data_IF_291470656396
#
_entry.id   IF_291470656396
#
_cell.length_a   1.000
_cell.length_b   1.000
_cell.length_c   1.000
_cell.angle_alpha   90.00
_cell.angle_beta   90.00
_cell.angle_gamma   90.00
#
_symmetry.space_group_name_H-M   'P 1'
#
loop_
_entity.id
_entity.type
_entity.pdbx_description
1 polymer ?
#
# COMPACT_ATOMS: atom_id res chain seq x y z
N UNK A 1 7.76 -18.69 26.16
CA UNK A 1 7.44 -17.71 25.81
C UNK A 1 7.84 -18.13 24.45
N UNK A 2 6.59 -17.33 23.43
CA UNK A 2 6.76 -17.97 22.05
C UNK A 2 8.53 -17.40 21.83
N UNK A 3 9.45 -17.97 20.49
CA UNK A 3 10.32 -17.35 19.99
C UNK A 3 10.04 -16.45 18.81
N UNK A 4 10.06 -15.73 19.85
CA UNK A 4 10.42 -14.03 18.42
C UNK A 4 11.59 -14.08 17.64
N UNK A 5 11.70 -13.43 16.63
CA UNK A 5 12.44 -13.40 15.37
C UNK A 5 14.16 -12.78 15.66
N UNK A 6 15.28 -13.71 15.76
CA UNK A 6 16.65 -13.05 16.68
C UNK A 6 17.08 -12.01 15.53
N UNK A 7 18.04 -11.60 15.92
CA UNK A 7 18.84 -10.88 15.36
C UNK A 7 19.55 -11.63 14.03
N UNK A 8 20.09 -12.94 13.96
CA UNK A 8 20.39 -14.24 13.21
C UNK A 8 19.39 -14.65 11.76
N UNK A 9 17.70 -14.27 12.92
CA UNK A 9 17.00 -14.27 11.77
C UNK A 9 16.34 -13.79 11.13
N UNK A 10 16.65 -12.29 11.68
CA UNK A 10 16.23 -11.01 10.28
C UNK A 10 17.55 -11.06 9.30
N UNK A 11 18.96 -11.68 9.83
CA UNK A 11 19.98 -11.34 8.44
C UNK A 11 19.51 -12.32 7.89
N UNK A 12 19.20 -13.33 8.33
CA UNK A 12 18.84 -14.74 7.27
C UNK A 12 17.72 -14.22 6.19
N UNK A 13 16.64 -13.83 6.96
CA UNK A 13 15.63 -13.19 5.83
C UNK A 13 15.92 -12.48 5.63
N UNK A 14 16.66 -11.28 5.31
CA UNK A 14 17.18 -10.22 4.79
C UNK A 14 18.23 -10.72 3.30
N UNK A 15 19.11 -11.93 3.69
CA UNK A 15 19.45 -12.72 2.74
C UNK A 15 18.87 -13.17 1.83
N UNK A 16 17.96 -13.88 1.95
CA UNK A 16 16.63 -14.78 1.07
C UNK A 16 15.94 -13.39 0.36
N UNK A 17 15.62 -12.84 1.12
CA UNK A 17 15.05 -11.40 0.09
C UNK A 17 15.65 -10.71 -1.17
N UNK A 18 17.01 -10.39 -0.85
CA UNK A 18 18.11 -10.33 -1.14
C UNK A 18 18.53 -11.09 -2.86
N UNK A 19 17.82 -12.62 -2.53
CA UNK A 19 18.38 -13.38 -3.78
C UNK A 19 16.74 -13.34 -4.24
N UNK A 20 15.60 -12.53 -3.79
CA UNK A 20 14.24 -12.61 -4.29
C UNK A 20 13.29 -13.56 -4.13
N UNK A 21 13.74 -14.01 -3.00
CA UNK A 21 13.00 -15.27 -2.04
C UNK A 21 12.08 -14.63 -1.08
N UNK A 22 10.81 -15.32 -1.00
CA UNK A 22 9.70 -15.11 0.22
C UNK A 22 8.99 -15.74 0.70
N UNK A 23 10.54 -15.83 2.14
CA UNK A 23 10.18 -16.92 3.38
C UNK A 23 9.00 -16.81 3.96
N UNK A 24 9.36 -17.72 4.77
CA UNK A 24 7.60 -18.23 5.27
C UNK A 24 7.71 -17.82 7.06
N UNK A 25 6.84 -17.01 7.67
CA UNK A 25 7.15 -16.71 8.57
C UNK A 25 5.52 -17.02 9.76
N UNK A 26 5.27 -17.58 10.60
CA UNK A 26 4.29 -17.74 11.13
C UNK A 26 4.27 -16.37 12.05
N UNK A 27 2.94 -16.41 12.50
CA UNK A 27 2.60 -15.31 13.63
C UNK A 27 2.17 -15.43 15.27
N UNK A 28 2.47 -15.15 15.61
CA UNK A 28 2.66 -15.19 17.64
C UNK A 28 1.35 -14.64 18.03
N UNK A 29 1.09 -14.94 19.32
CA UNK A 29 -0.09 -14.22 19.98
C UNK A 29 -0.19 -12.67 20.50
N UNK A 30 1.24 -12.01 19.59
CA UNK A 30 1.69 -10.75 20.08
C UNK A 30 1.25 -9.77 18.52
N UNK A 31 1.01 -10.40 17.75
CA UNK A 31 0.79 -9.82 16.49
C UNK A 31 -1.00 -9.20 16.47
N UNK A 32 -0.24 -8.14 15.78
CA UNK A 32 -1.50 -7.13 15.85
C UNK A 32 -2.62 -7.39 14.71
N UNK A 33 -3.61 -7.60 14.65
CA UNK A 33 -4.43 -7.36 13.91
C UNK A 33 -4.53 -9.24 12.84
N UNK A 34 -3.88 -9.98 13.44
CA UNK A 34 -3.65 -10.96 12.54
C UNK A 34 -3.19 -12.66 14.24
N UNK A 35 -4.52 -13.34 13.63
CA UNK A 35 -4.72 -15.30 14.60
C UNK A 35 -3.26 -15.35 14.15
N UNK A 36 -3.11 -15.98 15.61
CA UNK A 36 -1.64 -16.88 16.35
C UNK A 36 -1.73 -17.99 15.63
N UNK A 37 -0.37 -18.52 15.22
CA UNK A 37 -0.30 -19.78 14.14
C UNK A 37 -0.63 -19.94 12.61
N UNK A 38 -1.39 -18.89 12.56
CA UNK A 38 -1.13 -18.44 10.83
C UNK A 38 0.17 -18.07 10.27
N UNK A 39 0.26 -18.64 9.05
CA UNK A 39 1.66 -18.14 8.14
C UNK A 39 1.58 -16.90 7.40
N UNK A 40 2.16 -16.15 6.90
CA UNK A 40 2.60 -15.05 5.98
C UNK A 40 3.91 -15.26 5.00
N UNK A 41 4.08 -14.43 4.17
CA UNK A 41 4.80 -14.75 3.27
C UNK A 41 5.60 -13.00 3.44
N UNK A 42 6.86 -12.68 3.84
CA UNK A 42 8.01 -12.04 4.00
C UNK A 42 7.95 -11.29 2.57
N UNK A 43 7.77 -10.22 2.65
CA UNK A 43 7.74 -9.28 0.75
C UNK A 43 8.77 -8.29 0.63
N UNK A 44 9.06 -7.53 2.22
CA UNK A 44 10.25 -6.78 2.39
C UNK A 44 10.41 -6.72 3.95
N UNK A 45 12.31 -6.30 4.03
CA UNK A 45 12.14 -5.58 5.56
C UNK A 45 11.40 -3.70 5.53
N UNK A 46 11.78 -3.08 6.92
CA UNK A 46 12.02 -2.11 6.72
C UNK A 46 13.18 -2.03 6.87
N UNK A 47 13.90 0.01 7.02
CA UNK A 47 15.46 -0.02 7.26
C UNK A 47 15.36 0.07 9.11
N UNK A 48 16.45 -0.04 9.16
CA UNK A 48 17.03 0.14 10.56
C UNK A 48 16.67 1.37 11.54
N UNK A 49 16.74 2.27 10.24
CA UNK A 49 16.35 3.85 10.99
C UNK A 49 14.78 4.43 10.82
N UNK A 50 14.19 3.22 10.76
CA UNK A 50 12.49 3.63 11.28
C UNK A 50 12.17 2.44 12.16
N UNK A 51 13.55 1.99 12.31
CA UNK A 51 13.06 0.55 12.92
C UNK A 51 12.90 -1.18 12.64
N UNK A 52 13.52 -1.81 13.32
CA UNK A 52 12.70 -3.38 12.70
C UNK A 52 11.45 -3.90 11.99
N UNK A 53 10.96 -3.49 11.05
CA UNK A 53 9.70 -3.91 11.05
C UNK A 53 10.20 -4.67 9.60
N UNK A 54 9.07 -5.88 9.31
CA UNK A 54 9.41 -6.88 8.40
C UNK A 54 7.36 -6.66 8.09
N UNK A 55 7.88 -6.72 6.39
CA UNK A 55 6.63 -6.56 5.76
C UNK A 55 5.35 -7.79 5.30
N UNK A 56 4.97 -8.55 5.95
CA UNK A 56 4.40 -9.96 5.92
C UNK A 56 3.37 -9.84 4.92
N UNK A 57 2.62 -10.48 3.69
CA UNK A 57 1.44 -10.93 3.58
C UNK A 57 0.60 -12.37 3.90
N UNK A 58 -0.42 -12.26 5.15
CA UNK A 58 -0.88 -13.08 6.04
C UNK A 58 -1.92 -14.25 4.46
N UNK A 59 -1.32 -15.57 4.91
CA UNK A 59 -2.11 -16.71 4.60
C UNK A 59 -3.93 -16.46 4.28
N UNK A 60 -4.29 -16.09 3.06
CA UNK A 60 -5.51 -15.89 2.83
C UNK A 60 -6.05 -14.43 3.04
N UNK A 61 -5.25 -13.43 3.17
CA UNK A 61 -5.33 -12.00 3.14
C UNK A 61 -4.38 -11.59 1.50
N UNK A 62 -4.79 -10.37 1.07
CA UNK A 62 -3.80 -9.66 -0.12
C UNK A 62 -2.82 -8.36 0.46
N UNK A 63 -3.79 -7.86 2.03
CA UNK A 63 -2.85 -6.83 1.82
C UNK A 63 -1.52 -7.13 2.81
N UNK A 64 -0.77 -6.40 3.00
CA UNK A 64 1.00 -6.25 3.42
C UNK A 64 0.91 -5.56 4.56
N UNK A 65 1.31 -6.09 6.02
CA UNK A 65 1.04 -5.98 6.86
C UNK A 65 2.81 -6.13 7.55
N UNK A 66 2.69 -4.92 7.90
CA UNK A 66 3.99 -4.58 9.19
C UNK A 66 4.15 -5.09 10.05
N UNK A 67 4.94 -6.09 10.65
CA UNK A 67 5.16 -6.83 12.37
C UNK A 67 6.55 -6.45 12.55
N UNK A 68 6.69 -6.18 14.32
CA UNK A 68 7.94 -6.56 14.87
C UNK A 68 8.65 -8.05 14.94
N UNK A 69 9.85 -7.77 15.06
CA UNK A 69 10.44 -8.97 15.20
C UNK A 69 10.12 -9.83 16.62
N UNK A 70 9.70 -9.38 17.65
CA UNK A 70 8.73 -9.88 18.37
C UNK A 70 7.22 -10.55 18.10
N UNK A 71 6.95 -10.42 16.83
CA UNK A 71 5.53 -10.31 16.76
C UNK A 71 5.20 -11.89 15.76
N UNK A 72 6.56 -11.61 15.06
CA UNK A 72 6.66 -13.14 14.08
C UNK A 72 7.62 -14.15 14.57
N UNK A 73 7.93 -15.31 13.90
CA UNK A 73 9.00 -16.49 13.75
C UNK A 73 9.32 -17.39 12.78
N UNK A 74 10.44 -17.43 12.70
CA UNK A 74 10.65 -18.65 11.74
C UNK A 74 10.28 -19.76 11.79
N UNK A 75 10.09 -20.15 12.99
CA UNK A 75 9.97 -21.83 13.44
C UNK A 75 8.27 -21.61 13.81
N UNK A 76 7.81 -22.38 13.09
CA UNK A 76 6.10 -22.67 13.44
C UNK A 76 5.99 -23.13 14.94
N UNK A 77 5.13 -22.33 15.47
CA UNK A 77 4.67 -22.57 16.83
C UNK A 77 4.00 -23.24 17.31
N UNK A 78 4.75 -24.29 18.23
CA UNK A 78 4.37 -25.39 18.77
C UNK A 78 3.24 -25.69 19.71
N UNK A 79 1.74 -25.48 19.08
CA UNK A 79 0.80 -25.07 20.21
C UNK A 79 0.99 -26.23 20.93
N UNK A 80 0.86 -25.58 22.22
CA UNK A 80 1.19 -26.69 23.53
C UNK A 80 0.51 -27.85 23.72
N UNK A 81 0.55 -28.58 23.29
CA UNK A 81 0.37 -30.38 23.75
C UNK A 81 0.92 -30.37 24.98
N UNK A 82 0.16 -30.48 25.62
CA UNK A 82 0.39 -31.13 27.43
C UNK A 82 1.11 -32.35 27.00
N UNK A 83 2.60 -32.36 26.79
CA UNK A 83 2.98 -33.79 27.05
C UNK A 83 3.04 -33.72 28.24
N UNK A 84 2.78 -34.90 29.20
CA UNK A 84 3.27 -35.13 30.22
C UNK A 84 4.56 -35.89 29.89
N UNK A 85 5.48 -35.39 30.95
CA UNK A 85 6.68 -36.30 30.85
C UNK A 85 6.63 -37.54 30.57
N UNK A 86 7.04 -38.38 29.84
CA UNK A 86 7.36 -40.12 29.12
C UNK A 86 8.76 -40.70 30.17
N UNK A 87 8.08 -41.40 31.60
CA UNK A 87 8.52 -42.66 32.09
C UNK A 87 8.08 -43.82 31.50
N UNK A 88 9.05 -44.79 31.41
CA UNK A 88 8.59 -46.25 30.66
C UNK A 88 7.99 -47.02 31.28
N UNK A 89 7.00 -47.61 30.26
CA UNK A 89 7.44 -48.87 29.17
C UNK A 89 6.32 -49.28 28.06
N UNK A 90 6.72 -50.35 27.80
CA UNK A 90 6.25 -50.48 26.22
C UNK A 90 5.00 -51.30 26.08
N UNK A 91 4.97 -51.47 24.50
CA UNK A 91 4.25 -52.40 23.96
C UNK A 91 2.74 -52.18 24.22
N UNK A 92 1.45 -51.89 22.69
CA UNK A 92 2.14 -53.06 21.37
C UNK A 92 1.48 -52.23 20.37
N UNK A 93 0.48 -53.15 18.83
CA UNK A 93 0.30 -52.90 17.98
C UNK A 93 -0.85 -52.26 17.91
N UNK A 94 -1.86 -51.53 16.99
CA UNK A 94 -1.61 -51.76 15.76
C UNK A 94 -1.99 -50.25 14.87
N UNK A 95 -1.92 -49.76 13.89
CA UNK A 95 -2.40 -49.97 12.71
C UNK A 95 -3.85 -49.54 12.18
N UNK A 96 -3.76 -48.28 11.31
CA UNK A 96 -5.32 -48.08 10.61
C UNK A 96 -6.21 -47.20 11.41
N UNK A 97 -6.55 -46.46 11.33
CA UNK A 97 -7.10 -45.56 9.51
C UNK A 97 -7.32 -44.52 9.70
N UNK A 98 -7.45 -44.02 8.40
CA UNK A 98 -8.09 -43.00 8.34
C UNK A 98 -9.51 -43.17 8.01
N UNK A 99 -10.61 -43.14 7.76
CA UNK A 99 -11.13 -42.25 7.28
C UNK A 99 -12.34 -40.95 7.47
N UNK A 100 -12.55 -40.00 7.03
CA UNK A 100 -13.58 -38.95 7.17
C UNK A 100 -14.51 -39.18 7.63
N UNK A 101 -15.09 -37.91 8.52
CA UNK A 101 -16.05 -37.56 9.18
C UNK A 101 -16.15 -35.91 8.59
N UNK A 102 -17.60 -35.46 8.57
CA UNK A 102 -17.57 -34.41 8.35
C UNK A 102 -19.57 -34.00 8.87
N UNK A 103 -19.54 -33.13 9.83
CA UNK A 103 -20.36 -32.31 9.73
C UNK A 103 -20.61 -30.67 9.19
N UNK A 104 -21.20 -30.29 8.41
CA UNK A 104 -22.54 -29.83 8.33
C UNK A 104 -22.95 -28.25 8.86
N UNK A 105 -23.46 -27.59 7.90
CA UNK A 105 -23.74 -26.25 8.28
C UNK A 105 -25.13 -26.05 9.04
N UNK A 106 -25.67 -25.15 10.18
CA UNK A 106 -26.88 -24.90 10.56
C UNK A 106 -27.48 -23.70 10.30
N UNK A 107 -28.35 -23.68 9.24
CA UNK A 107 -29.20 -22.34 9.21
C UNK A 107 -30.06 -22.93 8.24
N UNK A 108 -31.57 -22.11 8.11
CA UNK A 108 -31.90 -21.46 8.96
C UNK A 108 -33.34 -21.60 9.39
N UNK A 109 -34.11 -20.80 9.86
CA UNK A 109 -35.68 -20.95 10.37
C UNK A 109 -36.17 -19.09 11.35
N UNK A 110 -37.49 -19.44 11.11
CA UNK A 110 -37.82 -17.84 10.27
C UNK A 110 -38.64 -17.23 11.39
N UNK A 111 -39.40 -15.93 10.67
CA UNK A 111 -40.98 -15.15 11.35
C UNK A 111 -40.57 -14.14 12.02
N UNK A 112 -41.49 -13.17 12.53
CA UNK A 112 -41.96 -12.41 11.81
C UNK A 112 -42.94 -11.13 12.46
N UNK A 113 -43.41 -9.94 11.96
CA UNK A 113 -43.82 -9.38 11.18
C UNK A 113 -43.75 -7.98 11.39
N UNK A 114 -44.45 -6.69 10.80
CA UNK A 114 -44.88 -6.54 9.13
C UNK A 114 -44.51 -4.87 8.77
N UNK A 115 -44.49 -4.73 8.00
CA UNK A 115 -45.43 -3.26 7.37
C UNK A 115 -45.19 -2.83 6.01
N UNK A 116 -45.54 -2.82 5.20
CA UNK A 116 -45.88 -1.93 3.72
C UNK A 116 -47.19 -1.25 3.55
N UNK A 117 -48.02 -0.16 3.07
CA UNK A 117 -47.32 -0.21 1.36
C UNK A 117 -47.31 1.67 1.77
N UNK A 118 -47.08 2.03 0.22
CA UNK A 118 -47.11 1.78 -1.08
C UNK A 118 -46.93 2.98 -2.03
N UNK A 119 -46.50 2.16 -3.62
CA UNK A 119 -45.91 3.64 -4.26
C UNK A 119 -47.06 3.30 -5.45
N UNK A 120 -47.29 4.33 -6.23
CA UNK A 120 -47.60 3.93 -7.76
C UNK A 120 -46.23 5.08 -8.61
N UNK A 121 -45.35 4.72 -9.31
CA UNK A 121 -46.10 4.07 -10.67
C UNK A 121 -46.07 5.10 -11.53
N UNK A 122 -46.07 6.24 -12.53
CA UNK A 122 -44.92 5.99 -13.75
C UNK A 122 -45.62 6.12 -14.88
N UNK A 123 -44.99 7.26 -15.94
CA UNK A 123 -45.70 6.86 -17.17
C UNK A 123 -44.71 7.90 -17.82
N UNK A 124 -44.34 6.86 -19.37
CA UNK A 124 -44.51 7.32 -20.47
C UNK A 124 -43.36 8.92 -21.05
N UNK A 125 -43.05 8.60 -22.19
CA UNK A 125 -41.80 9.52 -22.86
C UNK A 125 -42.87 10.22 -24.37
N UNK A 126 -42.11 10.49 -25.03
CA UNK A 126 -41.10 10.95 -25.65
C UNK A 126 -41.41 12.69 -26.64
N UNK A 127 -40.03 13.56 -26.69
CA UNK A 127 -39.70 14.31 -27.94
C UNK A 127 -38.69 15.03 -28.00
N UNK A 128 -38.17 15.23 -28.69
CA UNK A 128 -37.12 16.03 -29.39
C UNK A 128 -37.46 17.54 -30.14
N UNK A 129 -36.85 18.97 -30.51
CA UNK A 129 -35.22 18.96 -30.96
C UNK A 129 -34.81 20.65 -30.27
N UNK A 130 -33.57 20.84 -30.32
CA UNK A 130 -32.80 21.98 -30.34
C UNK A 130 -32.88 22.81 -29.03
N UNK A 131 -31.86 24.25 -28.85
CA UNK A 131 -30.42 24.88 -29.48
C UNK A 131 -29.39 24.61 -28.69
N UNK A 132 -28.72 25.09 -29.78
CA UNK A 132 -27.54 25.61 -29.44
C UNK A 132 -26.65 26.96 -30.10
N UNK A 133 -26.28 28.12 -29.51
CA UNK A 133 -24.88 27.98 -29.66
C UNK A 133 -24.74 28.67 -27.86
N UNK A 134 -23.00 29.09 -28.07
CA UNK A 134 -21.37 28.77 -28.50
C UNK A 134 -20.38 28.34 -28.23
N UNK A 135 -19.48 27.76 -28.55
CA UNK A 135 -18.23 27.92 -28.37
C UNK A 135 -17.56 28.85 -27.39
N UNK A 136 -16.39 27.83 -26.78
CA UNK A 136 -15.30 27.49 -27.72
C UNK A 136 -14.08 28.69 -26.87
N UNK A 137 -12.93 28.38 -26.73
CA UNK A 137 -11.57 27.28 -26.70
C UNK A 137 -11.28 26.80 -25.82
N UNK A 138 -11.26 25.49 -26.23
CA UNK A 138 -10.63 24.20 -25.68
C UNK A 138 -8.88 23.96 -26.93
N UNK A 139 -8.07 23.58 -25.84
CA UNK A 139 -6.90 23.65 -26.46
C UNK A 139 -6.89 22.54 -27.53
N UNK A 140 -6.53 22.63 -28.73
CA UNK A 140 -6.44 21.84 -29.81
C UNK A 140 -5.64 20.38 -29.45
N UNK A 141 -6.43 19.36 -29.63
CA UNK A 141 -5.85 18.09 -30.12
C UNK A 141 -5.29 17.96 -31.26
N UNK A 142 -3.89 17.79 -31.59
CA UNK A 142 -3.12 17.57 -33.19
C UNK A 142 -3.58 16.28 -33.18
N UNK A 143 -5.11 15.88 -33.92
CA UNK A 143 -5.11 14.74 -34.57
C UNK A 143 -4.45 14.36 -36.34
N UNK A 144 -3.21 13.88 -35.93
CA UNK A 144 -2.20 13.33 -36.68
C UNK A 144 -2.38 12.11 -37.22
N UNK A 145 -2.64 11.73 -38.53
CA UNK A 145 -3.12 10.47 -39.06
C UNK A 145 -1.87 9.97 -40.54
N UNK A 146 -1.55 8.73 -39.92
CA UNK A 146 -0.44 8.18 -41.09
C UNK A 146 0.37 8.51 -41.18
N UNK A 147 1.57 8.06 -40.94
CA UNK A 147 2.76 7.05 -41.47
C UNK A 147 3.27 5.84 -40.93
N UNK A 148 3.29 4.47 -41.61
CA UNK A 148 3.78 3.23 -40.82
C UNK A 148 5.20 3.26 -40.97
N UNK A 149 6.42 4.23 -40.17
CA UNK A 149 7.36 4.73 -40.04
C UNK A 149 8.03 3.04 -39.49
N UNK A 150 9.32 2.73 -39.65
CA UNK A 150 9.87 1.68 -39.06
C UNK A 150 10.43 2.00 -37.40
N UNK A 151 9.82 0.69 -36.94
CA UNK A 151 9.52 1.06 -35.48
C UNK A 151 11.00 1.33 -34.84
N UNK A 152 11.06 2.75 -34.52
CA UNK A 152 11.61 3.35 -33.27
C UNK A 152 10.46 2.82 -32.15
N UNK A 153 11.04 2.77 -30.86
CA UNK A 153 10.29 2.61 -30.05
C UNK A 153 10.05 3.55 -29.38
N UNK A 154 8.68 4.50 -29.47
CA UNK A 154 7.99 5.63 -29.35
C UNK A 154 7.97 5.57 -27.69
N UNK A 155 8.68 5.83 -27.03
CA UNK A 155 8.78 6.36 -25.35
C UNK A 155 8.44 7.49 -24.88
N UNK A 156 7.15 7.58 -24.61
CA UNK A 156 7.06 9.10 -23.89
C UNK A 156 7.05 8.95 -22.40
N UNK A 157 7.29 9.66 -21.87
CA UNK A 157 7.73 10.34 -20.54
C UNK A 157 6.91 11.81 -20.17
N UNK A 158 5.84 11.95 -19.09
CA UNK A 158 4.82 12.71 -18.57
C UNK A 158 5.64 13.14 -17.15
N UNK A 159 5.85 13.87 -16.41
CA UNK A 159 5.96 14.23 -15.38
C UNK A 159 4.97 15.25 -14.89
N UNK A 160 4.43 15.51 -13.83
CA UNK A 160 3.26 16.22 -13.50
C UNK A 160 3.63 16.72 -11.85
N UNK A 161 3.93 17.65 -11.82
CA UNK A 161 4.55 18.27 -10.43
C UNK A 161 3.28 18.81 -9.91
N UNK A 162 2.96 18.70 -8.49
CA UNK A 162 1.96 19.22 -7.69
C UNK A 162 2.01 20.62 -7.21
N UNK A 163 0.93 21.55 -6.82
CA UNK A 163 1.54 22.55 -5.77
C UNK A 163 2.41 22.47 -4.77
N UNK A 164 2.35 21.34 -4.22
CA UNK A 164 2.73 21.11 -3.23
C UNK A 164 4.15 19.99 -3.21
N UNK A 165 4.75 20.11 -4.46
CA UNK A 165 5.93 19.85 -4.97
C UNK A 165 5.85 18.18 -4.99
N UNK A 166 4.65 17.35 -4.90
CA UNK A 166 4.94 16.09 -5.31
C UNK A 166 5.20 15.72 -6.55
N UNK A 167 5.84 15.44 -6.75
CA UNK A 167 6.11 14.59 -8.92
C UNK A 167 5.66 13.45 -9.02
N UNK A 168 5.02 13.22 -9.81
CA UNK A 168 4.98 11.58 -10.76
C UNK A 168 4.97 11.52 -11.89
N UNK A 169 5.38 10.65 -12.17
CA UNK A 169 6.11 10.34 -13.78
C UNK A 169 5.04 8.94 -14.29
N UNK A 170 4.46 9.29 -15.77
CA UNK A 170 4.09 8.40 -15.97
C UNK A 170 4.56 8.29 -17.47
N UNK A 171 4.79 6.89 -17.42
CA UNK A 171 6.00 6.60 -18.65
C UNK A 171 4.80 5.89 -19.74
N UNK A 172 4.95 6.05 -20.82
CA UNK A 172 4.12 5.29 -21.95
C UNK A 172 5.48 5.13 -22.75
N UNK A 173 5.45 3.36 -23.15
CA UNK A 173 6.20 2.93 -24.23
C UNK A 173 5.73 2.08 -25.51
N UNK A 174 5.40 2.65 -26.42
CA UNK A 174 4.25 2.07 -27.44
C UNK A 174 2.77 1.59 -27.15
N UNK A 175 2.81 0.33 -26.81
CA UNK A 175 1.55 -0.47 -26.45
C UNK A 175 1.59 -0.54 -24.53
N UNK A 176 2.69 -0.28 -24.15
CA UNK A 176 2.63 -0.45 -22.88
C UNK A 176 2.93 0.80 -22.04
N UNK A 177 1.63 0.97 -20.84
CA UNK A 177 1.50 2.41 -19.97
C UNK A 177 1.86 1.75 -18.66
N UNK A 178 2.85 2.48 -17.74
CA UNK A 178 2.99 2.04 -16.34
C UNK A 178 1.91 2.80 -16.11
N UNK A 179 1.71 2.07 -14.66
CA UNK A 179 1.09 3.46 -13.33
C UNK A 179 1.79 4.90 -13.14
N UNK A 180 1.02 5.77 -12.84
CA UNK A 180 1.90 7.03 -12.25
C UNK A 180 2.39 6.24 -10.98
N UNK A 181 3.74 6.76 -10.75
CA UNK A 181 4.53 6.76 -9.70
C UNK A 181 4.86 8.09 -9.09
N UNK A 182 4.97 8.11 -7.91
CA UNK A 182 5.58 9.19 -7.11
C UNK A 182 6.94 8.92 -7.18
N UNK A 183 7.91 9.93 -7.32
CA UNK A 183 9.17 10.52 -7.52
C UNK A 183 9.94 11.70 -7.02
N UNK A 184 11.43 11.39 -5.96
CA UNK A 184 11.81 12.59 -5.35
C UNK A 184 11.97 13.59 -6.61
N UNK A 185 11.43 14.90 -5.71
CA UNK A 185 12.26 16.37 -6.65
C UNK A 185 13.62 16.40 -7.34
N UNK A 186 14.06 16.19 -6.60
CA UNK A 186 15.94 15.89 -6.13
C UNK A 186 16.51 14.84 -7.60
N UNK A 187 15.30 13.82 -7.39
CA UNK A 187 15.63 13.32 -8.48
C UNK A 187 15.23 13.58 -10.21
N UNK A 188 14.27 14.27 -10.32
CA UNK A 188 13.71 14.75 -11.21
C UNK A 188 14.66 16.20 -11.53
N UNK A 189 15.20 17.15 -10.75
CA UNK A 189 16.29 18.06 -10.72
C UNK A 189 17.40 17.64 -11.39
N UNK A 190 17.82 16.42 -10.85
CA UNK A 190 18.87 15.70 -11.47
C UNK A 190 18.81 15.12 -13.15
N UNK A 191 17.91 14.49 -13.35
CA UNK A 191 17.32 14.06 -14.72
C UNK A 191 17.16 15.58 -15.49
N UNK A 192 16.81 16.38 -15.16
CA UNK A 192 16.77 18.19 -15.43
C UNK A 192 17.63 18.73 -15.80
N UNK A 193 18.84 18.44 -15.09
CA UNK A 193 20.14 18.59 -15.76
C UNK A 193 20.72 17.93 -16.63
N UNK A 194 20.04 17.10 -17.23
CA UNK A 194 20.48 15.94 -18.28
C UNK A 194 19.43 16.30 -19.52
N UNK A 195 18.73 17.51 -19.38
CA UNK A 195 17.61 17.97 -20.65
C UNK A 195 18.05 19.24 -20.87
N UNK A 196 17.50 19.25 -22.28
CA UNK A 196 18.20 21.09 -22.58
C UNK A 196 17.96 22.34 -21.37
N UNK A 197 18.68 23.28 -20.98
CA UNK A 197 18.49 24.04 -20.30
C UNK A 197 17.17 24.99 -19.88
N UNK A 198 16.66 25.04 -21.13
CA UNK A 198 14.82 25.71 -20.76
C UNK A 198 14.58 25.10 -20.30
N UNK A 199 14.67 23.79 -20.07
CA UNK A 199 13.90 22.52 -19.45
C UNK A 199 14.19 22.51 -18.07
N UNK A 200 15.57 22.67 -18.09
CA UNK A 200 16.27 22.29 -16.64
C UNK A 200 15.73 23.94 -15.99
N UNK A 201 15.58 25.22 -16.43
CA UNK A 201 15.73 26.30 -15.81
C UNK A 201 14.19 26.02 -15.26
N UNK A 202 13.35 25.75 -16.17
CA UNK A 202 11.75 25.67 -15.64
C UNK A 202 11.23 24.48 -14.93
N UNK A 203 11.51 23.37 -14.80
CA UNK A 203 11.44 22.26 -13.52
C UNK A 203 12.16 23.13 -12.87
N UNK A 204 13.45 23.52 -12.64
CA UNK A 204 14.32 24.11 -11.37
C UNK A 204 12.95 25.25 -10.74
N UNK A 205 12.76 26.07 -11.54
CA UNK A 205 11.36 27.15 -11.20
C UNK A 205 10.56 26.56 -10.35
N UNK A 206 9.64 25.75 -10.83
CA UNK A 206 8.99 25.06 -10.23
C UNK A 206 9.45 24.06 -8.67
N UNK A 207 10.81 23.37 -8.62
CA UNK A 207 11.02 22.77 -7.28
C UNK A 207 11.17 24.15 -6.64
N UNK A 208 11.89 25.20 -6.37
CA UNK A 208 11.91 26.15 -5.82
C UNK A 208 10.77 26.92 -5.46
N UNK A 209 9.86 27.60 -6.25
CA UNK A 209 8.64 27.76 -5.97
C UNK A 209 7.72 26.68 -5.13
N UNK A 210 8.02 25.38 -4.83
CA UNK A 210 7.69 24.44 -3.96
C UNK A 210 8.39 24.26 -2.51
N UNK A 211 9.68 24.53 -2.71
CA UNK A 211 10.44 24.73 -1.71
C UNK A 211 10.27 26.02 -0.83
N UNK A 212 10.05 27.38 -1.77
CA UNK A 212 9.16 28.26 -1.04
C UNK A 212 7.93 28.46 -0.30
N UNK A 213 6.65 27.74 -0.92
CA UNK A 213 5.77 27.28 -0.21
C UNK A 213 5.80 26.60 1.08
N UNK A 214 6.80 25.59 1.27
CA UNK A 214 6.97 24.79 2.54
C UNK A 214 7.79 25.79 4.05
N UNK A 215 8.63 26.54 2.91
CA UNK A 215 9.76 27.39 3.70
C UNK A 215 8.31 28.25 4.67
N UNK A 216 7.51 29.38 4.03
CA UNK A 216 6.26 30.08 4.26
C UNK A 216 5.78 29.33 4.84
N UNK A 217 5.46 28.02 5.04
CA UNK A 217 4.08 27.60 6.02
C UNK A 217 4.86 27.02 7.13
N UNK A 218 6.63 26.96 6.97
CA UNK A 218 6.75 26.22 8.35
C UNK A 218 7.01 28.09 9.37
N UNK A 219 7.21 28.62 8.11
CA UNK A 219 7.50 30.41 9.31
C UNK A 219 6.06 30.61 10.34
N UNK A 220 4.96 30.53 8.94
CA UNK A 220 3.85 30.73 9.83
C UNK A 220 3.55 29.66 10.70
N UNK A 221 4.02 28.41 10.65
CA UNK A 221 3.40 27.70 11.89
C UNK A 221 4.42 27.95 12.55
N UNK A 222 5.69 28.51 13.17
CA UNK A 222 6.50 29.01 14.00
C UNK A 222 5.83 30.43 14.35
N UNK A 223 5.88 31.20 14.30
CA UNK A 223 4.92 32.58 14.02
C UNK A 223 3.47 32.01 14.78
N UNK A 224 2.63 30.56 14.45
CA UNK A 224 1.49 30.40 15.50
C UNK A 224 1.90 29.55 16.61
N UNK A 225 3.48 28.91 16.74
CA UNK A 225 3.65 28.57 18.08
C UNK A 225 4.46 29.03 18.75
N UNK A 226 4.98 30.82 18.91
CA UNK A 226 5.54 31.31 19.20
C UNK A 226 4.22 32.57 20.18
N UNK A 227 3.12 32.78 19.16
CA UNK A 227 2.31 33.31 19.85
C UNK A 227 1.59 32.75 20.88
N UNK A 228 1.37 31.34 20.68
CA UNK A 228 0.46 30.26 21.40
C UNK A 228 1.23 29.96 23.14
N UNK A 229 2.88 29.87 22.62
CA UNK A 229 3.87 29.95 23.64
C UNK A 229 3.81 31.42 24.66
N UNK A 230 4.19 32.54 24.02
CA UNK A 230 3.60 33.67 24.96
C UNK A 230 2.25 33.78 25.35
N UNK A 231 1.04 33.14 25.02
CA UNK A 231 0.21 33.22 25.31
C UNK A 231 -0.17 32.50 26.79
N UNK A 232 0.45 31.46 26.81
CA UNK A 232 1.13 30.67 27.90
C UNK A 232 2.12 31.32 29.08
N UNK A 233 2.77 31.51 28.69
CA UNK A 233 3.58 32.45 29.59
C UNK A 233 2.85 33.53 30.19
N UNK A 234 2.37 34.23 29.55
CA UNK A 234 1.04 35.30 29.99
C UNK A 234 0.33 35.02 31.02
N UNK A 235 -0.41 33.50 30.82
CA UNK A 235 -1.03 32.98 31.78
C UNK A 235 -0.35 31.95 33.09
N UNK A 236 0.51 32.15 32.97
CA UNK A 236 1.44 31.58 34.45
C UNK A 236 2.42 32.68 34.90
N UNK A 237 2.62 33.92 34.73
CA UNK A 237 2.81 35.27 35.70
C UNK A 237 2.04 35.91 36.70
#
# INVERSE_FOLDING_TARGET
MPQVLSEQDLDHVRGELTEGRLPIVWFTSSAVGVEEGRSGKVLALGDESEGDFIQVRPTGSMDVLSFSPSEVTITKPSRKRTVTPTEEVPVTTAEAESPNEAPASPAPSPAAESSAPAAPAAESAPSVPAEKPAEKPKPAKPAAKKAPAAGAAELTVTLTATADGEWTVEVVSGKKKVKPAPVAAANVANLAAELPEEAAEAVQSVIDAARERHRQRVEQLQAELAAAQQALEELAG
#
